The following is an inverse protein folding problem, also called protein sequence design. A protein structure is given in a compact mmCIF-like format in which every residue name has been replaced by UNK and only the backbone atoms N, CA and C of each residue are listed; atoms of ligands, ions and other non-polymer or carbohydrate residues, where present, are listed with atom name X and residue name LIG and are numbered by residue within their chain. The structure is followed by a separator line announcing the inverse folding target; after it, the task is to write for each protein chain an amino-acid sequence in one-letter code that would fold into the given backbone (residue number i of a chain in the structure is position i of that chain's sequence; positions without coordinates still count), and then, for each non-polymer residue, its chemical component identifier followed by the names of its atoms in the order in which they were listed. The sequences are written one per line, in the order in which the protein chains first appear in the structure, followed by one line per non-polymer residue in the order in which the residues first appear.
data_IF_984561576371
#
_entry.id   IF_984561576371
#
_cell.length_a   1.000
_cell.length_b   1.000
_cell.length_c   1.000
_cell.angle_alpha   90.00
_cell.angle_beta   90.00
_cell.angle_gamma   90.00
#
_symmetry.space_group_name_H-M   'P 1'
#
loop_
_entity.id
_entity.type
_entity.pdbx_description
1 polymer ?
#
# COMPACT_ATOMS: atom_id res chain seq x y z
N UNK A 1 36.37 -20.42 -15.20
CA UNK A 1 36.18 -18.96 -14.83
C UNK A 1 34.59 -18.81 -14.77
N UNK A 2 33.89 -18.10 -15.36
CA UNK A 2 32.45 -17.74 -15.06
C UNK A 2 31.99 -19.26 -15.01
N UNK A 3 31.83 -20.22 -15.74
CA UNK A 3 31.07 -21.57 -15.48
C UNK A 3 31.28 -22.05 -14.32
N UNK A 4 32.58 -21.78 -14.25
CA UNK A 4 32.76 -22.30 -12.28
C UNK A 4 32.08 -21.50 -11.15
N UNK A 5 32.68 -20.07 -11.54
CA UNK A 5 31.22 -19.83 -10.32
C UNK A 5 29.75 -20.24 -10.40
N UNK A 6 29.45 -20.06 -11.92
CA UNK A 6 28.10 -20.34 -11.96
C UNK A 6 27.58 -21.70 -11.65
N UNK A 7 28.37 -22.58 -11.39
CA UNK A 7 28.26 -23.81 -10.82
C UNK A 7 28.28 -24.01 -9.40
N UNK A 8 29.49 -23.00 -9.26
CA UNK A 8 29.13 -23.57 -7.45
C UNK A 8 28.39 -22.45 -6.85
N UNK A 9 27.60 -21.78 -7.44
CA UNK A 9 26.49 -20.55 -7.28
C UNK A 9 25.03 -21.38 -7.31
N UNK A 10 25.25 -22.49 -7.56
CA UNK A 10 23.12 -23.12 -7.99
C UNK A 10 23.24 -23.87 -6.24
N UNK A 11 22.08 -23.67 -6.14
CA UNK A 11 21.63 -24.29 -4.68
C UNK A 11 21.58 -25.88 -4.65
N UNK A 12 22.49 -26.54 -3.74
CA UNK A 12 22.00 -27.98 -3.82
C UNK A 12 20.62 -28.26 -3.16
N UNK A 13 20.34 -29.26 -3.93
CA UNK A 13 18.73 -30.09 -3.71
C UNK A 13 18.75 -30.02 -2.17
N UNK A 14 17.58 -30.26 -1.20
CA UNK A 14 17.67 -30.60 -0.07
C UNK A 14 18.07 -29.84 0.90
N UNK A 15 18.64 -28.19 0.34
CA UNK A 15 18.24 -27.10 1.05
C UNK A 15 17.22 -26.47 2.24
N UNK A 16 17.34 -26.56 2.98
CA UNK A 16 15.90 -25.65 3.46
C UNK A 16 15.94 -24.12 3.83
N UNK A 17 15.41 -23.97 2.52
CA UNK A 17 15.18 -22.72 1.84
C UNK A 17 13.99 -21.77 3.18
N UNK A 18 13.24 -22.28 3.01
CA UNK A 18 12.19 -21.84 3.74
C UNK A 18 12.86 -21.36 4.91
N UNK A 19 13.39 -21.84 6.03
CA UNK A 19 14.00 -21.51 7.49
C UNK A 19 15.22 -20.51 7.15
N UNK A 20 15.87 -20.82 6.08
CA UNK A 20 17.10 -19.52 5.32
C UNK A 20 16.18 -18.61 5.18
N UNK A 21 15.36 -18.32 4.69
CA UNK A 21 14.67 -17.30 4.33
C UNK A 21 13.88 -16.64 5.46
N UNK A 22 13.39 -17.34 6.42
CA UNK A 22 12.68 -16.56 7.39
C UNK A 22 13.74 -16.17 8.80
N UNK A 23 15.16 -16.58 8.72
CA UNK A 23 15.93 -15.85 9.47
C UNK A 23 16.97 -15.53 8.90
N UNK A 24 17.15 -15.05 7.34
CA UNK A 24 17.16 -13.97 6.64
C UNK A 24 16.80 -12.40 6.63
N UNK A 25 15.23 -12.89 6.64
CA UNK A 25 14.54 -11.72 7.19
C UNK A 25 14.44 -11.06 8.16
N UNK A 26 14.18 -12.01 9.17
CA UNK A 26 14.14 -11.97 10.87
C UNK A 26 15.85 -11.35 11.83
N UNK A 27 17.03 -11.85 10.95
CA UNK A 27 17.69 -10.77 11.81
C UNK A 27 18.14 -9.75 11.20
N UNK A 28 17.93 -8.93 10.04
CA UNK A 28 17.75 -8.09 10.07
C UNK A 28 16.72 -6.86 10.70
N UNK A 29 15.67 -7.24 11.36
CA UNK A 29 14.79 -7.33 11.60
C UNK A 29 14.94 -6.77 13.54
N UNK A 30 15.66 -7.84 13.61
CA UNK A 30 16.03 -7.67 15.10
C UNK A 30 16.78 -6.39 14.90
N UNK A 31 17.74 -5.91 14.19
CA UNK A 31 18.09 -4.27 14.71
C UNK A 31 16.96 -3.56 14.01
N UNK A 32 16.34 -3.63 13.33
CA UNK A 32 15.68 -2.25 13.07
C UNK A 32 15.23 -1.50 14.28
N UNK A 33 15.31 -0.27 14.25
CA UNK A 33 14.53 0.76 15.36
C UNK A 33 13.43 0.76 15.80
N UNK A 34 12.94 0.77 15.86
CA UNK A 34 10.89 1.09 16.71
C UNK A 34 10.53 2.01 16.43
N UNK A 35 11.34 3.39 16.09
CA UNK A 35 10.71 4.69 15.41
C UNK A 35 10.30 4.98 14.09
N UNK A 36 9.32 5.13 14.18
CA UNK A 36 8.64 6.90 13.02
C UNK A 36 10.00 7.67 12.61
N UNK A 37 10.92 7.50 11.69
CA UNK A 37 11.41 8.31 11.34
C UNK A 37 10.49 9.84 10.68
N UNK A 38 10.62 10.98 11.54
CA UNK A 38 10.52 12.23 10.58
C UNK A 38 11.58 12.19 9.57
N UNK A 39 11.37 12.09 8.17
CA UNK A 39 12.37 12.37 7.11
C UNK A 39 12.53 14.20 7.62
N UNK A 40 13.55 14.31 7.96
CA UNK A 40 14.24 15.74 8.90
C UNK A 40 14.83 15.94 7.20
N UNK A 41 14.02 17.45 6.34
CA UNK A 41 14.84 17.97 5.23
C UNK A 41 14.28 18.14 4.12
N UNK A 42 13.39 16.97 3.81
CA UNK A 42 13.40 17.04 2.04
C UNK A 42 11.78 16.71 2.12
N UNK A 43 11.12 16.22 2.84
CA UNK A 43 8.77 16.05 2.35
C UNK A 43 9.32 16.32 4.39
N UNK A 44 7.50 16.77 4.05
CA UNK A 44 7.05 17.17 5.36
C UNK A 44 6.21 15.85 5.38
N UNK A 45 6.34 14.36 4.57
CA UNK A 45 5.35 13.31 4.57
C UNK A 45 6.14 12.25 6.06
N UNK A 46 5.17 12.06 6.83
CA UNK A 46 5.10 11.16 7.51
C UNK A 46 5.61 9.49 6.92
N UNK A 47 6.57 8.82 7.51
CA UNK A 47 6.61 7.58 7.01
C UNK A 47 7.02 6.62 8.03
N UNK A 48 6.13 5.44 7.87
CA UNK A 48 6.47 4.57 8.70
C UNK A 48 7.34 3.74 8.26
N UNK A 49 8.44 2.83 9.12
CA UNK A 49 9.42 2.52 8.73
C UNK A 49 9.99 1.03 9.86
N UNK A 50 10.48 0.59 9.54
CA UNK A 50 11.42 0.05 10.35
C UNK A 50 9.91 -1.47 10.95
N UNK A 51 10.38 -2.23 11.92
CA UNK A 51 9.60 -3.49 12.32
C UNK A 51 7.48 -2.99 12.40
N UNK A 52 6.93 -2.02 13.13
CA UNK A 52 5.97 -1.59 12.92
C UNK A 52 5.69 -1.79 11.56
N UNK A 53 6.45 -1.48 10.36
CA UNK A 53 5.57 -1.13 8.81
C UNK A 53 5.89 -2.87 8.50
N UNK A 54 6.86 -3.73 8.78
CA UNK A 54 7.55 -4.65 8.49
C UNK A 54 6.29 -5.58 8.22
N UNK A 55 5.85 -5.48 10.21
CA UNK A 55 4.04 -5.88 10.81
C UNK A 55 3.22 -5.54 9.85
N UNK A 56 2.82 -4.82 9.53
CA UNK A 56 1.89 -4.03 8.62
C UNK A 56 1.55 -4.57 7.43
N UNK A 57 2.92 -5.24 6.64
CA UNK A 57 3.14 -6.06 5.34
C UNK A 57 2.48 -7.47 5.28
N UNK A 58 3.44 -7.99 6.56
CA UNK A 58 3.09 -9.61 6.86
C UNK A 58 2.02 -9.68 7.35
N UNK A 59 0.87 -8.79 7.48
CA UNK A 59 -0.09 -9.12 8.15
C UNK A 59 -1.47 -8.42 7.34
N UNK A 60 -0.78 -8.29 6.03
CA UNK A 60 -1.46 -7.74 5.22
C UNK A 60 -2.70 -6.61 5.24
N UNK A 61 -2.21 -5.54 6.42
CA UNK A 61 -3.08 -4.72 7.18
C UNK A 61 -4.20 -3.83 6.10
N UNK A 62 -5.94 -3.76 6.20
CA UNK A 62 -5.78 -3.07 5.34
C UNK A 62 -5.92 -1.47 5.94
N UNK A 63 -5.95 -1.11 6.78
CA UNK A 63 -5.68 0.04 7.07
C UNK A 63 -3.98 0.32 7.98
N UNK A 64 -3.32 0.60 7.12
CA UNK A 64 -2.18 1.08 7.40
C UNK A 64 -2.04 2.77 8.12
N UNK A 65 -0.58 2.82 9.13
CA UNK A 65 -0.61 4.11 9.68
C UNK A 65 -0.22 4.93 8.67
N UNK A 66 0.52 4.71 7.94
CA UNK A 66 0.77 6.36 6.50
C UNK A 66 0.56 5.94 5.39
N UNK A 67 -0.73 5.52 5.59
CA UNK A 67 -1.25 5.31 3.42
C UNK A 67 -0.55 6.17 2.65
N UNK A 68 -0.17 5.83 1.36
CA UNK A 68 0.17 6.91 0.73
C UNK A 68 0.64 6.31 -0.70
N UNK A 69 -0.16 7.55 -1.81
CA UNK A 69 0.35 6.93 -3.45
C UNK A 69 1.54 7.81 -3.71
N UNK A 70 2.23 7.29 -4.78
CA UNK A 70 3.62 7.61 -5.33
C UNK A 70 3.15 7.92 -6.78
N UNK A 71 2.40 8.88 -6.96
CA UNK A 71 2.15 9.90 -8.51
C UNK A 71 2.95 10.32 -9.68
N UNK A 72 3.25 9.55 -10.95
CA UNK A 72 4.33 9.71 -12.05
C UNK A 72 3.15 10.21 -12.97
N UNK A 73 3.65 11.24 -13.34
CA UNK A 73 3.24 12.38 -14.48
C UNK A 73 3.48 11.91 -15.41
N UNK A 74 2.72 12.00 -16.68
CA UNK A 74 3.25 12.16 -17.91
C UNK A 74 4.56 13.38 -18.34
N UNK A 75 4.94 12.76 -19.55
CA UNK A 75 6.21 14.02 -19.62
C UNK A 75 5.94 15.32 -19.68
N UNK A 76 4.27 15.33 -20.11
CA UNK A 76 4.29 17.05 -20.45
C UNK A 76 3.78 17.86 -19.53
N UNK A 77 3.80 17.13 -18.04
CA UNK A 77 3.77 17.51 -16.64
C UNK A 77 4.81 17.28 -15.76
N UNK A 78 5.58 16.32 -16.14
CA UNK A 78 6.82 15.89 -15.06
C UNK A 78 7.72 17.15 -14.95
N UNK A 79 7.96 17.80 -16.41
CA UNK A 79 9.17 18.84 -16.39
C UNK A 79 9.17 19.88 -16.06
N UNK A 80 7.89 20.31 -15.72
CA UNK A 80 8.11 21.49 -14.60
C UNK A 80 7.39 21.40 -13.28
N UNK A 81 7.70 22.25 -12.46
CA UNK A 81 6.93 22.13 -11.33
C UNK A 81 5.88 23.22 -11.19
N UNK A 82 5.18 23.81 -11.99
CA UNK A 82 4.01 24.84 -12.21
C UNK A 82 3.03 23.48 -13.00
N UNK A 83 3.31 22.90 -13.63
CA UNK A 83 2.71 22.27 -14.73
C UNK A 83 2.41 21.08 -13.38
N UNK A 84 3.42 20.29 -12.89
CA UNK A 84 2.47 19.44 -11.42
C UNK A 84 2.01 19.83 -10.60
N UNK A 85 1.95 21.58 -10.24
CA UNK A 85 1.26 21.77 -9.45
C UNK A 85 -0.46 21.87 -9.85
N UNK A 86 -0.72 21.70 -11.34
CA UNK A 86 -2.05 21.36 -11.51
C UNK A 86 -2.79 20.39 -11.50
N UNK A 87 -1.87 18.95 -11.75
CA UNK A 87 -1.97 17.80 -11.06
C UNK A 87 -2.17 17.74 -9.26
N UNK A 88 -1.25 18.32 -8.94
CA UNK A 88 -1.55 18.49 -7.48
C UNK A 88 -2.44 19.22 -7.34
N UNK A 89 -3.56 20.39 -7.45
CA UNK A 89 -4.57 20.87 -6.88
C UNK A 89 -5.45 19.56 -7.65
N UNK A 90 -5.59 19.11 -8.78
CA UNK A 90 -6.35 18.12 -8.93
C UNK A 90 -6.78 17.36 -8.21
N UNK A 91 -5.90 16.36 -7.58
CA UNK A 91 -5.72 15.38 -6.52
C UNK A 91 -5.93 16.00 -5.15
N UNK A 92 -5.24 16.72 -4.25
CA UNK A 92 -5.80 17.12 -3.26
C UNK A 92 -7.37 17.47 -2.96
N UNK A 93 -8.07 16.33 -2.06
CA UNK A 93 -9.43 16.89 -1.90
C UNK A 93 -9.21 18.10 -0.72
N UNK A 94 -10.28 18.89 -1.56
CA UNK A 94 -10.89 20.26 -1.09
C UNK A 94 -12.51 19.84 -0.52
N UNK A 95 -12.19 20.56 1.00
CA UNK A 95 -13.76 20.97 1.13
C UNK A 95 -14.32 22.22 0.83
N UNK A 96 -15.13 22.48 1.09
CA UNK A 96 -15.99 23.82 1.32
C UNK A 96 -15.32 24.30 2.54
N UNK A 97 -15.41 23.79 3.42
CA UNK A 97 -14.58 23.75 4.99
C UNK A 97 -13.22 24.55 4.91
N UNK A 98 -12.71 23.81 4.89
CA UNK A 98 -11.08 24.39 4.07
C UNK A 98 -10.79 25.41 3.54
N UNK A 99 -11.81 26.17 2.84
CA UNK A 99 -12.02 27.19 1.73
C UNK A 99 -12.59 28.27 2.88
N UNK A 100 -13.45 28.09 3.26
CA UNK A 100 -13.95 29.10 4.38
C UNK A 100 -13.60 29.65 5.49
N UNK A 101 -13.67 30.89 5.85
CA UNK A 101 -12.92 31.55 7.18
C UNK A 101 -13.62 31.73 7.90
N UNK A 102 -14.85 32.22 7.80
CA UNK A 102 -16.21 32.43 8.21
C UNK A 102 -17.28 32.02 7.55
N UNK A 103 -18.10 31.97 8.60
CA UNK A 103 -19.51 31.67 8.38
C UNK A 103 -20.63 32.50 9.11
N UNK A 104 -21.98 32.88 8.68
CA UNK A 104 -22.15 34.17 9.72
C UNK A 104 -24.21 33.69 8.88
N UNK A 105 -24.45 33.78 10.15
CA UNK A 105 -26.22 33.83 9.12
C UNK A 105 -27.24 35.24 9.95
N UNK A 106 -27.47 35.82 8.89
CA UNK A 106 -28.31 37.30 8.58
C UNK A 106 -29.62 36.72 8.38
N UNK A 107 -30.64 37.76 9.21
CA UNK A 107 -31.66 37.81 8.70
C UNK A 107 -32.01 39.05 8.27
N UNK A 108 -32.34 39.05 6.25
CA UNK A 108 -32.19 40.09 5.69
C UNK A 108 -33.64 39.40 4.90
N UNK A 109 -35.10 40.30 5.38
CA UNK A 109 -35.91 40.06 4.98
C UNK A 109 -36.37 40.31 3.00
N UNK A 110 -35.43 41.37 2.67
CA UNK A 110 -35.34 41.93 1.07
C UNK A 110 -34.18 41.36 0.40
N UNK A 111 -35.03 40.36 -0.56
CA UNK A 111 -33.40 39.48 -1.12
C UNK A 111 -32.98 40.74 -1.95
N UNK A 112 -33.32 42.07 -2.68
CA UNK A 112 -32.82 42.66 -3.99
C UNK A 112 -32.14 43.51 -3.31
N UNK A 113 -32.37 44.17 -1.50
CA UNK A 113 -31.96 45.43 -0.73
C UNK A 113 -31.07 44.75 0.31
N UNK A 114 -30.32 44.31 0.67
CA UNK A 114 -29.35 43.72 1.58
C UNK A 114 -29.05 44.97 2.64
N UNK A 115 -29.30 43.99 4.35
CA UNK A 115 -28.40 44.83 5.45
C UNK A 115 -27.51 45.18 5.37
N UNK A 116 -26.77 44.20 4.63
CA UNK A 116 -25.24 44.45 5.05
C UNK A 116 -24.57 45.23 4.14
N UNK A 117 -23.92 46.13 4.82
CA UNK A 117 -23.49 47.42 3.89
C UNK A 117 -22.24 46.57 3.01
N UNK A 118 -21.44 45.91 3.54
CA UNK A 118 -20.38 45.45 2.59
C UNK A 118 -20.49 44.40 1.38
N UNK A 119 -21.65 44.08 1.37
CA UNK A 119 -22.05 43.53 0.08
C UNK A 119 -23.04 44.09 -0.94
N UNK A 120 -23.85 45.19 -0.76
CA UNK A 120 -24.67 46.31 -1.43
C UNK A 120 -24.10 46.09 -2.77
N UNK A 121 -22.72 46.39 -3.14
CA UNK A 121 -22.37 46.26 -4.79
C UNK A 121 -22.73 45.45 -5.46
N UNK A 122 -22.19 44.49 -5.21
CA UNK A 122 -22.11 43.25 -5.38
C UNK A 122 -23.67 42.60 -5.51
N UNK A 123 -24.64 42.83 -4.51
CA UNK A 123 -25.94 42.53 -4.89
C UNK A 123 -26.90 43.41 -5.87
N UNK A 124 -26.83 44.37 -5.79
CA UNK A 124 -27.14 45.67 -6.78
C UNK A 124 -26.69 45.28 -8.11
N UNK A 125 -25.67 44.71 -8.58
CA UNK A 125 -24.72 44.80 -9.70
C UNK A 125 -25.79 43.35 -10.04
N UNK A 126 -25.87 42.46 -9.22
CA UNK A 126 -26.30 40.99 -9.98
C UNK A 126 -27.58 41.23 -10.26
N UNK A 127 -28.69 42.13 -9.58
CA UNK A 127 -29.98 42.46 -9.57
C UNK A 127 -30.02 43.09 -10.36
N UNK A 128 -29.16 43.99 -11.15
CA UNK A 128 -29.30 45.25 -12.00
C UNK A 128 -29.60 44.64 -13.62
N UNK A 129 -29.32 43.25 -13.91
CA UNK A 129 -29.89 42.22 -14.85
C UNK A 129 -30.80 41.39 -14.59
N UNK A 130 -31.94 41.31 -15.67
CA UNK A 130 -32.86 40.98 -15.43
C UNK A 130 -33.09 39.63 -15.54
N UNK A 131 -33.37 38.76 -14.71
CA UNK A 131 -33.14 37.31 -15.04
C UNK A 131 -35.02 36.53 -14.70
N UNK A 132 -35.73 36.55 -15.88
CA UNK A 132 -36.72 35.91 -15.11
C UNK A 132 -37.06 34.52 -14.60
N UNK A 133 -35.81 33.78 -14.67
CA UNK A 133 -36.02 32.87 -13.45
C UNK A 133 -35.33 33.36 -12.00
N UNK A 134 -34.59 34.29 -11.62
CA UNK A 134 -34.44 35.28 -10.66
C UNK A 134 -35.47 35.59 -9.88
N UNK A 135 -36.43 36.29 -10.54
CA UNK A 135 -37.47 36.93 -10.71
C UNK A 135 -38.67 36.07 -9.94
N UNK A 136 -38.96 35.20 -10.44
CA UNK A 136 -39.67 33.74 -10.08
C UNK A 136 -39.42 33.49 -8.91
N UNK A 137 -38.11 33.06 -8.67
CA UNK A 137 -37.96 32.72 -7.25
C UNK A 137 -37.96 33.73 -6.07
N UNK A 138 -37.57 35.07 -6.74
CA UNK A 138 -37.40 36.24 -5.45
C UNK A 138 -38.71 35.89 -4.38
N UNK A 139 -39.78 35.36 -4.64
CA UNK A 139 -41.16 35.72 -3.93
C UNK A 139 -40.94 34.49 -2.62
N UNK A 140 -40.17 33.06 -3.00
CA UNK A 140 -40.09 31.96 -2.50
C UNK A 140 -39.18 31.61 -1.66
N UNK A 141 -37.87 33.14 -1.88
CA UNK A 141 -37.11 32.91 -0.81
C UNK A 141 -36.73 33.28 0.90
N UNK A 142 -36.40 32.25 1.56
CA UNK A 142 -36.42 32.60 2.90
C UNK A 142 -35.36 33.89 3.26
N UNK A 143 -36.14 34.36 4.34
CA UNK A 143 -35.45 36.25 4.53
C UNK A 143 -34.18 35.53 5.26
N UNK A 144 -33.91 34.35 6.03
CA UNK A 144 -32.74 33.88 6.47
C UNK A 144 -31.40 33.43 5.35
N UNK A 145 -30.06 34.34 5.73
CA UNK A 145 -29.35 34.28 4.29
C UNK A 145 -27.99 33.34 5.26
N UNK A 146 -27.44 32.74 4.58
CA UNK A 146 -26.18 32.00 4.95
C UNK A 146 -25.27 32.77 4.04
N UNK A 147 -24.14 33.46 5.02
CA UNK A 147 -23.03 34.32 4.26
C UNK A 147 -21.81 33.41 4.52
N UNK A 148 -21.33 33.29 3.98
CA UNK A 148 -19.64 32.45 3.72
C UNK A 148 -18.66 33.22 3.11
N UNK A 149 -17.74 33.70 4.30
CA UNK A 149 -16.59 34.31 3.60
C UNK A 149 -15.32 33.46 3.28
N UNK A 150 -15.06 33.39 2.07
CA UNK A 150 -13.80 32.45 1.63
C UNK A 150 -12.71 32.96 1.85
N UNK A 151 -11.04 32.03 1.91
CA UNK A 151 -10.08 32.44 1.77
C UNK A 151 -9.57 32.51 0.93
N UNK A 152 -8.79 33.68 0.70
CA UNK A 152 -8.40 34.04 -0.35
C UNK A 152 -7.20 33.41 -1.03
N UNK A 153 -6.01 33.38 0.34
CA UNK A 153 -4.93 32.47 0.15
C UNK A 153 -5.58 31.06 -0.51
N UNK A 154 -6.23 30.09 0.57
CA UNK A 154 -7.09 28.79 0.16
C UNK A 154 -7.24 28.48 -1.28
N UNK A 155 -8.55 29.79 -1.47
CA UNK A 155 -8.64 29.44 -3.40
C UNK A 155 -7.66 29.91 -4.11
N UNK A 156 -6.58 30.48 -4.09
CA UNK A 156 -5.42 30.72 -5.34
C UNK A 156 -4.86 29.60 -5.06
N UNK A 157 -4.32 29.09 -3.84
CA UNK A 157 -3.64 27.82 -3.92
C UNK A 157 -4.03 26.24 -4.53
N UNK A 158 -5.68 26.36 -4.09
CA UNK A 158 -6.17 25.82 -4.55
C UNK A 158 -7.04 25.75 -5.89
N UNK A 159 -6.48 26.65 -7.11
CA UNK A 159 -6.84 27.21 -7.93
C UNK A 159 -7.92 26.90 -8.48
N UNK A 160 -9.27 27.46 -7.31
CA UNK A 160 -10.87 27.79 -7.24
C UNK A 160 -10.75 29.09 -7.94
N UNK A 161 -12.27 29.01 -8.56
CA UNK A 161 -12.90 30.67 -9.03
C UNK A 161 -13.96 30.45 -8.11
N UNK A 162 -14.32 31.67 -7.80
CA UNK A 162 -15.95 31.94 -7.15
C UNK A 162 -17.29 31.02 -7.84
N UNK A 163 -17.26 31.19 -9.16
CA UNK A 163 -18.06 30.61 -10.03
C UNK A 163 -18.25 29.18 -9.87
N UNK A 164 -17.08 28.27 -9.96
CA UNK A 164 -16.44 27.25 -9.86
C UNK A 164 -17.33 26.60 -8.48
N UNK A 165 -16.95 27.42 -7.63
CA UNK A 165 -18.00 26.76 -6.09
C UNK A 165 -19.25 27.38 -5.82
N UNK A 166 -19.88 28.45 -6.50
CA UNK A 166 -21.49 28.02 -6.80
C UNK A 166 -22.29 27.51 -7.57
N UNK A 167 -21.65 26.78 -8.69
CA UNK A 167 -21.55 25.96 -9.94
C UNK A 167 -21.98 24.83 -9.16
N UNK A 168 -20.88 24.40 -8.07
CA UNK A 168 -21.14 22.88 -7.31
C UNK A 168 -21.60 22.90 -6.48
N UNK A 169 -21.99 24.07 -5.85
CA UNK A 169 -23.10 24.10 -4.39
C UNK A 169 -24.46 23.88 -5.22
N UNK A 170 -24.50 24.68 -6.31
CA UNK A 170 -26.01 24.54 -7.02
C UNK A 170 -26.53 23.21 -7.73
N UNK A 171 -25.49 22.60 -8.34
CA UNK A 171 -25.72 21.02 -9.08
C UNK A 171 -26.03 20.54 -7.60
N UNK A 172 -25.25 20.48 -6.26
CA UNK A 172 -25.77 19.77 -5.51
C UNK A 172 -26.79 19.86 -5.07
N UNK A 173 -27.80 21.09 -5.25
CA UNK A 173 -29.25 21.26 -4.25
C UNK A 173 -30.00 21.61 -5.06
N UNK A 174 -29.79 21.81 -6.44
CA UNK A 174 -30.61 22.12 -7.17
C UNK A 174 -31.07 23.30 -7.57
N UNK A 175 -32.67 23.58 -7.53
CA UNK A 175 -33.72 24.62 -7.62
C UNK A 175 -33.56 24.93 -5.61
N UNK A 176 -33.30 24.02 -5.07
CA UNK A 176 -33.91 24.43 -3.39
C UNK A 176 -32.89 25.19 -2.79
N UNK A 177 -31.42 25.80 -3.38
CA UNK A 177 -30.94 26.87 -3.25
C UNK A 177 -30.74 27.90 -3.97
N UNK A 178 -30.44 29.01 -3.79
CA UNK A 178 -30.24 30.27 -4.82
C UNK A 178 -29.00 31.03 -3.90
N UNK A 179 -27.79 31.08 -4.77
CA UNK A 179 -26.31 31.43 -4.60
C UNK A 179 -26.13 32.65 -4.98
N UNK A 180 -25.78 33.57 -4.78
CA UNK A 180 -24.47 34.47 -5.09
C UNK A 180 -23.73 34.86 -4.70
N UNK A 181 -22.56 35.32 -5.60
CA UNK A 181 -21.06 35.23 -4.96
C UNK A 181 -20.60 36.57 -5.55
N UNK A 182 -19.57 36.79 -4.86
CA UNK A 182 -18.84 38.60 -5.41
C UNK A 182 -18.16 37.61 -6.57
N UNK A 183 -17.21 38.84 -6.96
CA UNK A 183 -16.22 38.74 -8.29
C UNK A 183 -15.13 38.19 -7.17
N UNK A 184 -14.06 37.16 -8.00
CA UNK A 184 -12.97 36.65 -8.09
C UNK A 184 -11.94 37.79 -7.29
N UNK A 185 -11.93 38.90 -7.75
CA UNK A 185 -10.86 40.23 -7.53
C UNK A 185 -11.63 41.30 -6.03
N UNK A 186 -12.82 40.50 -5.82
CA UNK A 186 -13.26 41.14 -4.40
C UNK A 186 -12.49 41.59 -3.61
N UNK A 187 -12.22 42.34 -2.26
CA UNK A 187 -11.62 42.46 -1.49
C UNK A 187 -11.60 41.29 -0.51
N UNK A 188 -12.93 40.81 -0.38
CA UNK A 188 -13.60 40.04 0.39
C UNK A 188 -14.52 38.72 -0.76
N UNK A 189 -13.98 37.58 -0.33
CA UNK A 189 -14.61 36.56 -1.42
C UNK A 189 -15.77 36.35 -0.37
N UNK A 190 -17.29 36.64 -0.94
CA UNK A 190 -18.59 36.02 -0.22
C UNK A 190 -19.50 35.29 -1.03
N UNK A 191 -20.02 34.59 -0.58
CA UNK A 191 -20.87 33.46 -1.07
C UNK A 191 -22.33 33.51 -0.18
N UNK A 192 -23.39 34.27 -0.37
CA UNK A 192 -24.76 34.49 0.21
C UNK A 192 -25.51 33.74 -0.72
N UNK A 193 -25.89 32.69 0.21
CA UNK A 193 -26.99 31.70 -0.02
C UNK A 193 -28.13 31.81 0.87
N UNK A 194 -28.99 31.49 0.05
CA UNK A 194 -30.81 31.64 0.70
C UNK A 194 -31.11 30.51 -0.01
N UNK A 195 -32.50 29.73 1.12
CA UNK A 195 -33.06 28.51 0.88
C UNK A 195 -34.34 28.83 0.17
N UNK A 196 -34.86 28.86 -0.66
CA UNK A 196 -35.99 28.46 -1.80
C UNK A 196 -36.97 27.82 -1.58
N UNK A 197 -38.12 27.76 -1.03
CA UNK A 197 -39.53 27.34 -0.49
C UNK A 197 -39.98 26.56 -1.72
N UNK A 198 -39.93 25.75 -2.53
CA UNK A 198 -40.57 24.65 -3.52
C UNK A 198 -42.00 24.33 -2.62
N UNK A 199 -42.56 23.88 -2.00
CA UNK A 199 -43.22 23.59 -1.48
C UNK A 199 -44.11 24.45 -0.66
N UNK A 200 -45.35 24.98 -1.33
CA UNK A 200 -46.02 26.04 -0.45
C UNK A 200 -46.76 25.03 0.59
N UNK A 201 -47.09 24.03 0.99
CA UNK A 201 -48.29 23.20 2.00
C UNK A 201 -47.00 23.36 3.13
N UNK A 202 -45.85 23.08 2.90
CA UNK A 202 -44.99 22.84 4.34
C UNK A 202 -44.79 24.76 5.18
N UNK A 203 -45.71 25.14 5.97
CA UNK A 203 -45.54 25.76 6.84
C UNK A 203 -44.53 25.60 8.06
N UNK A 204 -42.94 25.61 7.53
CA UNK A 204 -42.09 25.13 8.81
C UNK A 204 -41.97 26.29 9.43
N UNK A 205 -42.84 26.18 10.48
CA UNK A 205 -43.49 27.01 11.50
C UNK A 205 -42.15 26.89 12.78
N UNK A 206 -40.74 27.82 12.80
CA UNK A 206 -40.51 28.22 14.13
C UNK A 206 -38.84 27.74 14.24
N UNK A 207 -38.10 27.19 12.88
CA UNK A 207 -36.56 27.03 13.47
C UNK A 207 -35.85 27.27 12.45
N UNK A 208 -36.22 27.90 11.37
CA UNK A 208 -35.35 28.11 10.14
C UNK A 208 -34.04 28.78 10.43
N UNK A 209 -33.81 29.07 11.21
CA UNK A 209 -32.17 28.78 11.70
C UNK A 209 -31.28 27.94 12.44
N UNK A 210 -32.73 27.33 12.51
CA UNK A 210 -31.18 25.79 13.08
C UNK A 210 -31.10 24.60 12.20
N UNK A 211 -32.55 25.01 11.33
CA UNK A 211 -32.37 23.86 10.15
C UNK A 211 -30.99 24.60 9.21
N UNK A 212 -31.13 25.96 9.06
CA UNK A 212 -29.95 26.73 8.30
C UNK A 212 -28.51 26.78 8.94
N UNK A 213 -28.52 26.33 10.29
CA UNK A 213 -27.07 26.03 10.43
C UNK A 213 -27.00 24.13 10.52
N UNK A 214 -27.81 23.42 10.62
CA UNK A 214 -27.63 22.11 10.22
C UNK A 214 -27.30 22.15 9.00
N UNK A 215 -27.82 22.60 7.97
CA UNK A 215 -27.42 22.56 6.27
C UNK A 215 -26.31 23.29 6.66
N UNK A 216 -25.81 24.03 7.02
CA UNK A 216 -24.73 25.02 6.34
C UNK A 216 -22.80 24.15 7.08
N UNK A 217 -23.85 23.18 7.98
CA UNK A 217 -22.71 22.18 8.42
C UNK A 217 -22.47 21.28 7.77
N UNK A 218 -23.42 20.66 7.05
CA UNK A 218 -23.96 19.92 6.11
C UNK A 218 -22.84 19.97 5.02
N UNK A 219 -23.44 21.28 4.50
CA UNK A 219 -22.51 21.69 3.30
C UNK A 219 -20.72 21.76 3.19
N UNK A 220 -20.54 22.30 4.82
CA UNK A 220 -19.07 22.67 4.78
C UNK A 220 -18.28 21.20 4.71
N UNK A 221 -18.78 19.87 5.38
CA UNK A 221 -18.56 18.62 5.39
C UNK A 221 -18.57 18.02 4.38
N UNK A 222 -20.17 17.94 3.60
CA UNK A 222 -20.32 16.98 2.38
C UNK A 222 -20.07 17.56 1.06
N UNK A 223 -19.97 18.88 0.92
CA UNK A 223 -19.10 19.36 -0.73
C UNK A 223 -17.74 19.90 -0.89
N UNK A 224 -17.62 18.37 -1.65
CA UNK A 224 -16.47 18.19 -2.70
C UNK A 224 -16.35 19.49 -3.48
N UNK A 225 -15.12 20.49 -3.09
CA UNK A 225 -14.54 21.46 -4.06
C UNK A 225 -13.88 20.86 -5.38
N UNK A 226 -13.27 20.08 -4.81
CA UNK A 226 -11.69 19.38 -6.05
C UNK A 226 -11.27 18.21 -4.97
N UNK A 227 -10.31 17.42 -5.93
CA UNK A 227 -9.35 16.60 -5.24
C UNK A 227 -10.43 14.97 -5.32
N UNK A 228 -9.54 14.15 -5.06
CA UNK A 228 -10.02 12.85 -4.63
C UNK A 228 -9.90 12.73 -3.58
N UNK A 229 -11.50 11.50 -2.79
CA UNK A 229 -11.54 11.37 -1.16
C UNK A 229 -10.44 10.58 -0.80
N UNK A 230 -10.23 10.41 -0.04
CA UNK A 230 -9.12 9.83 0.90
C UNK A 230 -7.58 10.63 0.87
N UNK A 231 -7.50 11.32 0.00
CA UNK A 231 -6.03 11.96 0.03
C UNK A 231 -6.16 13.39 0.73
N UNK A 232 -5.94 13.99 1.62
CA UNK A 232 -5.80 14.58 2.65
C UNK A 232 -4.38 15.79 2.11
N UNK A 233 -3.66 15.76 1.39
CA UNK A 233 -2.39 16.52 1.18
C UNK A 233 -1.81 15.90 0.04
N UNK A 234 -0.86 16.42 -1.11
CA UNK A 234 -0.35 16.48 -2.26
C UNK A 234 1.51 17.41 -1.73
N UNK A 235 2.02 16.48 -2.31
CA UNK A 235 3.66 17.30 -1.78
C UNK A 235 4.20 16.62 -3.34
N UNK A 236 5.14 17.88 -4.08
CA UNK A 236 6.05 17.61 -4.79
C UNK A 236 7.11 17.28 -4.66
N UNK A 237 7.78 16.05 -4.92
CA UNK A 237 9.24 15.96 -4.88
C UNK A 237 9.53 15.97 -5.94
N UNK A 238 10.97 16.56 -6.42
CA UNK A 238 11.90 16.33 -7.29
C UNK A 238 12.56 14.86 -7.18
N UNK A 239 12.61 14.38 -8.43
CA UNK A 239 13.21 12.84 -8.51
C UNK A 239 14.57 12.76 -8.90
N UNK A 240 15.85 13.35 -7.87
CA UNK A 240 17.00 12.64 -8.25
C UNK A 240 17.97 11.93 -9.03
N UNK A 241 17.19 10.74 -8.92
CA UNK A 241 17.32 9.57 -9.39
C UNK A 241 16.54 9.51 -10.60
N UNK A 242 17.74 9.56 -11.54
CA UNK A 242 17.40 9.92 -13.45
C UNK A 242 17.19 8.75 -13.46
N UNK A 243 15.78 9.11 -13.88
CA UNK A 243 15.12 8.06 -15.34
C UNK A 243 15.52 8.02 -16.37
N UNK A 244 16.50 6.85 -16.79
CA UNK A 244 16.85 6.81 -17.46
C UNK A 244 16.24 6.21 -18.67
N UNK A 245 15.95 7.80 -19.77
CA UNK A 245 14.85 7.36 -21.18
C UNK A 245 15.94 7.36 -22.38
N UNK A 246 15.70 6.21 -22.80
CA UNK A 246 16.24 6.29 -24.14
C UNK A 246 15.89 7.17 -25.70
N UNK A 247 16.92 8.26 -25.75
CA UNK A 247 16.08 8.68 -26.90
C UNK A 247 16.72 8.08 -28.14
N UNK A 248 15.28 7.77 -28.92
CA UNK A 248 15.72 7.10 -30.50
C UNK A 248 16.26 7.93 -31.45
N UNK A 249 16.37 9.58 -31.39
CA UNK A 249 16.84 10.52 -32.39
C UNK A 249 18.46 10.09 -31.45
N UNK A 250 18.75 10.61 -30.72
CA UNK A 250 20.03 10.59 -30.19
C UNK A 250 21.38 9.08 -30.12
N UNK A 251 20.52 8.01 -29.67
CA UNK A 251 20.65 6.56 -29.53
C UNK A 251 21.29 6.44 -27.99
N UNK A 252 21.15 8.11 -27.08
CA UNK A 252 21.70 7.90 -26.09
C UNK A 252 20.07 7.83 -24.68
N UNK A 253 21.09 7.39 -23.02
CA UNK A 253 20.68 6.73 -22.62
C UNK A 253 20.01 9.02 -21.44
N UNK A 254 19.43 9.55 -21.86
CA UNK A 254 19.15 10.65 -21.37
C UNK A 254 18.48 10.35 -19.59
N UNK A 255 19.24 11.34 -18.79
CA UNK A 255 18.85 11.37 -17.52
C UNK A 255 18.10 12.70 -17.45
N UNK A 256 16.60 11.92 -17.23
CA UNK A 256 16.05 13.39 -16.95
C UNK A 256 15.75 13.45 -15.87
N UNK A 257 15.16 14.78 -14.99
CA UNK A 257 14.86 14.86 -13.43
C UNK A 257 13.61 14.92 -13.71
N UNK A 258 12.51 14.15 -13.03
CA UNK A 258 11.07 14.19 -13.24
C UNK A 258 10.67 15.16 -11.80
N UNK A 259 9.34 15.47 -11.84
CA UNK A 259 8.34 15.81 -10.34
C UNK A 259 7.38 14.81 -10.35
N UNK A 260 7.71 14.25 -9.03
CA UNK A 260 6.57 12.96 -9.09
C UNK A 260 5.74 13.76 -7.46
N UNK A 261 4.45 13.40 -7.71
CA UNK A 261 3.73 13.86 -6.65
C UNK A 261 4.06 12.73 -5.77
N UNK A 262 3.62 12.63 -4.54
CA UNK A 262 3.49 12.10 -3.08
C UNK A 262 2.22 12.13 -2.29
N UNK A 263 1.18 11.34 -1.91
CA UNK A 263 0.24 11.70 -1.04
C UNK A 263 0.21 11.32 0.13
N UNK A 264 -0.66 12.05 1.31
CA UNK A 264 -1.14 11.73 2.15
C UNK A 264 -2.44 11.11 1.98
N UNK A 265 -2.38 9.67 2.23
CA UNK A 265 -3.87 9.30 1.89
C UNK A 265 -3.81 8.08 0.59
N UNK A 266 -4.56 7.21 0.39
CA UNK A 266 -4.74 6.14 -0.81
C UNK A 266 -5.99 6.54 -0.89
N UNK A 267 -6.40 6.61 -2.56
CA UNK A 267 -7.39 5.89 -3.49
C UNK A 267 -6.87 5.76 -4.61
N UNK A 268 -5.90 4.56 -5.00
CA UNK A 268 -5.56 4.69 -6.22
C UNK A 268 -6.61 4.35 -7.40
N UNK A 269 -7.83 3.89 -7.19
CA UNK A 269 -8.47 3.88 -8.12
C UNK A 269 -8.87 4.89 -8.48
N UNK A 270 -9.64 6.01 -7.96
CA UNK A 270 -9.37 7.57 -8.26
C UNK A 270 -8.26 8.37 -9.27
N UNK A 271 -7.26 8.09 -8.35
CA UNK A 271 -6.29 8.96 -8.84
C UNK A 271 -5.59 8.26 -10.27
N UNK A 272 -5.84 7.16 -10.31
CA UNK A 272 -5.55 6.12 -11.86
C UNK A 272 -6.37 7.45 -13.14
N UNK A 273 -7.43 7.88 -12.63
CA UNK A 273 -8.95 8.43 -13.09
C UNK A 273 -8.37 10.13 -13.38
N UNK A 274 -7.68 10.08 -13.05
CA UNK A 274 -7.52 11.77 -12.89
C UNK A 274 -6.18 12.10 -14.49
N UNK A 275 -6.42 12.93 -15.20
CA UNK A 275 -5.81 13.22 -16.49
C UNK A 275 -4.35 13.55 -16.18
N UNK A 276 -3.74 13.15 -17.10
CA UNK A 276 -1.73 13.74 -16.67
C UNK A 276 -1.29 13.27 -15.70
N UNK A 277 -1.84 12.11 -15.17
CA UNK A 277 -1.33 10.27 -14.58
C UNK A 277 -0.91 9.40 -15.14
N UNK A 278 0.58 9.16 -15.03
CA UNK A 278 1.04 8.18 -15.91
C UNK A 278 0.49 6.61 -15.12
N UNK A 279 -0.74 6.16 -15.75
CA UNK A 279 -1.12 4.76 -15.13
C UNK A 279 -0.02 3.75 -14.67
N UNK A 280 0.69 3.73 -15.32
CA UNK A 280 1.76 2.42 -15.60
C UNK A 280 2.91 2.17 -14.90
N UNK A 281 2.77 3.57 -14.33
CA UNK A 281 4.28 3.75 -13.29
C UNK A 281 3.47 4.45 -11.69
N UNK A 282 2.08 4.44 -11.60
CA UNK A 282 1.58 5.03 -10.06
C UNK A 282 1.57 3.97 -9.51
N UNK A 283 2.12 3.98 -8.32
CA UNK A 283 2.03 2.93 -7.28
C UNK A 283 1.63 3.61 -5.74
N UNK A 284 0.90 2.39 -4.92
CA UNK A 284 0.44 2.86 -3.72
C UNK A 284 1.30 1.74 -2.73
N UNK A 285 1.78 2.60 -1.44
CA UNK A 285 2.22 1.44 -0.92
C UNK A 285 1.10 0.71 0.02
N UNK A 286 -0.37 0.80 0.08
CA UNK A 286 -0.99 0.12 0.34
C UNK A 286 -1.11 -1.21 -0.69
N UNK A 287 -1.04 -2.56 0.10
CA UNK A 287 -0.88 -3.99 -0.94
C UNK A 287 -2.00 -4.51 -0.97
N UNK A 288 -3.10 -4.09 -0.25
CA UNK A 288 -4.12 -4.79 -0.37
C UNK A 288 -5.07 -3.76 -1.38
N UNK A 289 -5.18 -2.82 -1.60
CA UNK A 289 -5.82 -1.49 -2.50
C UNK A 289 -5.06 -1.75 -4.11
N UNK A 290 -3.79 -2.03 -3.75
CA UNK A 290 -3.20 -2.89 -5.42
C UNK A 290 -3.57 -3.92 -5.95
N UNK A 291 -4.35 -5.01 -4.93
CA UNK A 291 -4.41 -6.03 -4.94
C UNK A 291 -6.25 -6.17 -5.57
N UNK A 292 -6.73 -5.00 -5.04
CA UNK A 292 -8.16 -4.79 -5.34
C UNK A 292 -8.62 -4.21 -6.87
N UNK A 293 -7.21 -3.11 -7.13
CA UNK A 293 -7.29 -2.46 -8.18
C UNK A 293 -6.36 -3.25 -9.76
N UNK A 294 -4.86 -4.11 -9.39
CA UNK A 294 -4.73 -4.70 -10.47
C UNK A 294 -4.68 -5.86 -10.01
N UNK A 295 -4.90 -6.70 -9.34
CA UNK A 295 -4.96 -7.95 -9.13
C UNK A 295 -3.48 -8.39 -8.00
N UNK A 296 -3.69 -10.20 -7.98
CA UNK A 296 -2.82 -10.71 -7.22
C UNK A 296 -0.74 -10.84 -7.60
N UNK A 297 -0.81 -10.39 -9.31
CA UNK A 297 0.43 -10.31 -9.62
C UNK A 297 1.45 -9.09 -9.07
N UNK A 298 0.20 -8.08 -9.25
CA UNK A 298 0.38 -6.69 -8.79
C UNK A 298 1.30 -6.20 -7.60
N UNK A 299 0.19 -6.96 -6.72
CA UNK A 299 0.41 -6.95 -5.51
C UNK A 299 1.12 -7.72 -5.17
N UNK A 300 1.66 -9.32 -5.70
CA UNK A 300 3.10 -9.73 -5.58
C UNK A 300 4.62 -8.77 -5.78
N UNK A 301 4.44 -7.84 -6.89
CA UNK A 301 5.40 -6.86 -6.60
C UNK A 301 5.49 -5.73 -6.22
N UNK A 302 3.79 -5.52 -5.97
CA UNK A 302 4.14 -4.39 -4.10
C UNK A 302 4.74 -5.09 -3.01
N UNK A 303 4.14 -5.72 -2.85
CA UNK A 303 4.67 -6.37 -1.71
C UNK A 303 6.22 -6.88 -1.59
N UNK A 304 6.99 -6.95 -2.63
CA UNK A 304 8.46 -7.40 -2.56
C UNK A 304 9.14 -5.83 -2.74
N UNK A 305 8.49 -5.08 -3.57
CA UNK A 305 8.74 -3.48 -3.37
C UNK A 305 9.01 -3.32 -1.72
N UNK A 306 8.16 -3.05 -1.38
CA UNK A 306 7.34 -2.64 0.13
C UNK A 306 8.86 -3.09 1.10
N UNK A 307 8.35 -4.34 1.29
CA UNK A 307 9.70 -5.35 2.33
C UNK A 307 11.09 -5.17 1.51
N UNK A 308 11.23 -4.87 0.49
CA UNK A 308 12.52 -4.65 0.37
C UNK A 308 13.02 -3.33 1.04
N UNK A 309 12.04 -2.15 0.53
CA UNK A 309 12.12 -0.86 0.73
C UNK A 309 12.19 -0.62 2.48
N UNK A 310 11.92 -1.35 3.16
CA UNK A 310 11.64 -1.71 4.66
C UNK A 310 13.36 -1.57 5.26
N UNK A 311 13.65 -3.18 4.60
CA UNK A 311 14.95 -3.43 4.64
C UNK A 311 16.67 -2.72 4.36
N UNK A 312 15.96 -2.03 3.61
CA UNK A 312 17.33 -1.23 2.52
C UNK A 312 17.23 -0.17 3.15
N UNK A 313 16.42 0.34 3.73
CA UNK A 313 16.41 2.14 4.61
C UNK A 313 17.41 1.65 5.84
N UNK A 314 17.43 0.79 6.58
CA UNK A 314 18.56 0.81 7.74
C UNK A 314 20.17 0.14 6.91
N UNK A 315 20.03 0.20 5.49
CA UNK A 315 21.48 -0.10 4.81
C UNK A 315 21.92 -1.70 5.18
N UNK A 316 20.57 -2.78 5.45
CA UNK A 316 20.56 -4.00 5.54
C UNK A 316 20.21 -4.72 4.14
N UNK A 317 21.27 -5.63 3.49
CA UNK A 317 20.93 -5.92 2.17
C UNK A 317 20.18 -7.50 2.33
N UNK A 318 18.98 -7.85 1.74
CA UNK A 318 18.66 -9.46 1.80
C UNK A 318 18.19 -9.70 0.36
N UNK A 319 19.07 -10.65 0.06
CA UNK A 319 19.00 -11.66 -1.46
C UNK A 319 17.12 -11.59 -1.57
N UNK A 320 17.10 -11.10 -3.22
CA UNK A 320 16.07 -11.22 -3.69
C UNK A 320 15.30 -12.75 -3.68
N UNK A 321 15.31 -13.83 -3.49
CA UNK A 321 15.15 -14.85 -3.30
C UNK A 321 14.61 -15.57 -2.07
N UNK A 322 14.81 -15.08 -0.85
CA UNK A 322 14.37 -14.89 0.29
C UNK A 322 12.75 -14.27 0.74
N UNK A 323 13.48 -12.93 -0.08
CA UNK A 323 12.08 -12.11 0.04
C UNK A 323 11.18 -12.32 -1.03
N UNK A 324 11.52 -12.83 -2.18
CA UNK A 324 10.62 -13.67 -3.11
C UNK A 324 9.87 -15.03 -2.39
N UNK A 325 10.49 -15.67 -1.95
CA UNK A 325 9.97 -16.90 -1.01
C UNK A 325 8.64 -16.65 -0.57
N UNK A 326 9.05 -15.42 0.37
CA UNK A 326 8.07 -15.26 1.55
C UNK A 326 6.61 -14.56 0.84
N UNK A 327 6.96 -13.85 -0.18
CA UNK A 327 6.08 -12.86 -0.88
C UNK A 327 5.17 -14.20 -2.09
N UNK A 328 5.67 -15.02 -2.28
CA UNK A 328 5.19 -16.53 -3.50
C UNK A 328 4.71 -17.09 -2.00
N UNK A 329 4.41 -17.19 -0.86
CA UNK A 329 3.47 -17.90 -0.20
C UNK A 329 2.24 -17.13 -0.09
N UNK A 330 2.47 -15.90 0.42
CA UNK A 330 1.44 -14.90 0.54
C UNK A 330 0.50 -14.52 -0.68
N UNK A 331 1.23 -14.56 -1.71
CA UNK A 331 0.44 -14.75 -3.02
C UNK A 331 -0.16 -15.92 -3.50
N UNK A 332 0.74 -17.18 -2.71
CA UNK A 332 0.34 -18.38 -4.20
C UNK A 332 -1.32 -19.14 -4.19
N UNK A 333 -2.46 -18.16 -3.14
CA UNK A 333 -3.71 -19.46 -3.17
C UNK A 333 -4.34 -18.05 -4.05
N UNK A 334 -3.78 -17.14 -4.94
CA UNK A 334 -4.52 -16.06 -5.69
C UNK A 334 -5.21 -15.14 -4.63
N UNK A 335 -5.30 -15.09 -3.51
CA UNK A 335 -5.46 -14.16 -2.62
C UNK A 335 -4.56 -13.24 -1.64
N UNK A 336 -4.86 -12.74 -0.99
CA UNK A 336 -3.38 -12.06 0.24
C UNK A 336 -3.59 -12.64 0.82
N UNK A 337 -2.77 -13.39 1.51
CA UNK A 337 -2.94 -14.28 2.79
C UNK A 337 -1.32 -13.89 3.81
N UNK A 338 -2.14 -13.50 5.37
CA UNK A 338 -1.10 -12.89 6.07
C UNK A 338 -0.60 -14.36 6.56
N UNK A 339 1.06 -13.55 7.13
CA UNK A 339 1.39 -14.46 7.78
C UNK A 339 1.28 -14.54 9.60
N UNK A 340 0.22 -14.80 9.58
CA UNK A 340 -0.89 -15.37 10.91
C UNK A 340 -1.44 -16.26 11.20
N UNK A 341 -2.21 -16.55 12.20
CA UNK A 341 -2.90 -17.45 12.45
C UNK A 341 -3.74 -17.47 11.61
N UNK A 342 -4.39 -15.92 11.53
CA UNK A 342 -5.23 -15.87 10.09
C UNK A 342 -5.65 -16.31 9.21
N UNK A 343 -4.03 -16.38 8.69
CA UNK A 343 -3.83 -16.78 7.09
C UNK A 343 -3.78 -18.13 6.96
N UNK A 344 -2.36 -18.56 8.01
CA UNK A 344 -1.52 -20.11 7.84
C UNK A 344 -2.21 -20.51 8.03
N UNK A 345 -3.32 -20.91 9.24
CA UNK A 345 -4.06 -21.67 10.16
C UNK A 345 -5.28 -22.22 8.75
N UNK A 346 -5.78 -21.17 7.92
CA UNK A 346 -6.79 -21.42 6.70
C UNK A 346 -6.38 -22.55 5.69
N UNK A 347 -4.70 -22.87 5.44
CA UNK A 347 -4.13 -23.38 4.52
C UNK A 347 -4.40 -25.01 4.48
N UNK A 348 -4.89 -25.36 3.35
CA UNK A 348 -4.97 -27.12 2.95
C UNK A 348 -3.85 -27.78 3.56
N UNK A 349 -3.08 -27.76 4.59
CA UNK A 349 -1.59 -28.45 5.63
C UNK A 349 -2.34 -29.53 6.65
N UNK A 350 -1.22 -30.04 6.97
CA UNK A 350 -1.83 -31.22 7.98
C UNK A 350 -2.07 -30.56 8.83
N UNK A 351 -3.15 -30.87 10.05
CA UNK A 351 -3.36 -30.28 11.09
C UNK A 351 -2.33 -30.32 11.99
N UNK A 352 -1.38 -31.29 12.67
CA UNK A 352 -0.14 -31.06 13.15
C UNK A 352 1.08 -30.02 12.80
N UNK A 353 0.62 -30.19 11.23
CA UNK A 353 1.58 -28.85 10.95
C UNK A 353 1.02 -27.46 11.51
N UNK A 354 -0.24 -27.26 11.29
CA UNK A 354 -0.87 -25.96 11.91
C UNK A 354 -0.95 -26.08 13.00
N UNK A 355 -0.83 -26.79 14.32
CA UNK A 355 -1.17 -26.55 15.88
C UNK A 355 0.43 -26.54 16.40
N UNK A 356 1.24 -26.41 15.21
CA UNK A 356 2.72 -26.30 15.87
C UNK A 356 2.99 -24.22 15.26
N UNK A 357 1.74 -24.04 15.21
CA UNK A 357 1.97 -22.07 14.59
C UNK A 357 1.64 -21.70 16.01
N UNK A 358 0.01 -21.80 15.76
CA UNK A 358 -0.55 -20.61 17.05
C UNK A 358 -2.24 -21.87 16.90
N UNK A 359 -2.64 -21.41 18.02
CA UNK A 359 -4.30 -22.48 18.52
C UNK A 359 -4.10 -23.98 18.22
N UNK A 360 -3.42 -24.71 18.69
CA UNK A 360 -2.60 -25.63 18.75
C UNK A 360 -4.55 -26.86 19.48
N UNK A 361 -4.78 -26.31 20.71
CA UNK A 361 -6.00 -27.16 20.52
C UNK A 361 -6.93 -27.12 19.87
N UNK A 362 -7.15 -26.03 19.93
CA UNK A 362 -8.49 -25.59 18.36
C UNK A 362 -8.58 -26.70 17.18
N UNK A 363 -7.33 -26.11 17.09
CA UNK A 363 -6.89 -26.73 15.75
C UNK A 363 -7.01 -28.62 15.61
N UNK A 364 -6.24 -28.77 16.86
CA UNK A 364 -6.90 -30.25 16.85
C UNK A 364 -7.97 -30.84 17.59
N UNK A 365 -8.87 -30.26 18.27
CA UNK A 365 -10.36 -30.54 18.26
C UNK A 365 -11.27 -30.17 16.90
N UNK A 366 -10.97 -29.60 16.28
CA UNK A 366 -10.89 -29.17 14.83
C UNK A 366 -11.29 -30.38 14.09
N UNK A 367 -9.65 -30.76 13.84
CA UNK A 367 -9.25 -31.88 12.82
C UNK A 367 -9.60 -33.20 13.57
N UNK A 368 -9.74 -33.47 15.00
CA UNK A 368 -10.48 -34.76 15.76
C UNK A 368 -11.71 -34.85 15.24
N UNK A 369 -12.82 -33.65 15.25
CA UNK A 369 -13.92 -34.06 15.00
C UNK A 369 -14.53 -33.89 13.45
N UNK A 370 -13.72 -33.61 12.53
CA UNK A 370 -13.37 -33.47 10.89
C UNK A 370 -13.42 -35.18 10.93
N UNK A 371 -12.52 -35.90 11.52
CA UNK A 371 -11.83 -36.81 11.22
C UNK A 371 -10.58 -36.56 10.28
N UNK A 372 -9.80 -35.37 10.18
CA UNK A 372 -8.96 -35.14 9.23
C UNK A 372 -7.67 -36.09 9.01
N UNK A 373 -7.27 -36.23 8.51
CA UNK A 373 -6.41 -37.04 7.88
C UNK A 373 -4.77 -36.46 7.21
N UNK A 374 -3.79 -36.38 8.45
CA UNK A 374 -2.51 -35.77 8.56
C UNK A 374 -1.87 -36.50 7.66
N UNK A 375 -0.89 -36.60 6.48
CA UNK A 375 0.35 -37.44 5.95
C UNK A 375 1.54 -37.61 6.64
N UNK A 376 1.39 -36.87 7.65
CA UNK A 376 3.12 -36.64 8.21
C UNK A 376 3.89 -36.14 7.67
N UNK A 377 3.81 -35.61 6.11
CA UNK A 377 5.21 -35.48 5.07
C UNK A 377 6.09 -34.50 5.53
N UNK A 378 5.10 -33.25 6.64
CA UNK A 378 5.76 -31.98 6.60
C UNK A 378 7.07 -31.96 7.77
N UNK A 379 8.07 -31.30 7.65
CA UNK A 379 8.93 -30.69 8.96
C UNK A 379 7.83 -30.85 10.11
N UNK A 380 7.43 -30.22 10.33
CA UNK A 380 6.90 -29.81 12.01
C UNK A 380 6.61 -31.41 12.26
N UNK A 381 5.28 -32.02 11.77
CA UNK A 381 4.90 -33.44 11.79
C UNK A 381 6.25 -34.56 12.34
N UNK A 382 7.16 -34.49 11.32
CA UNK A 382 8.39 -35.70 11.66
C UNK A 382 9.34 -35.17 12.98
N UNK A 383 9.28 -33.88 13.22
CA UNK A 383 9.83 -33.17 14.38
C UNK A 383 9.08 -33.75 15.74
N UNK A 384 7.85 -33.19 15.23
CA UNK A 384 6.73 -34.07 16.51
C UNK A 384 7.09 -35.43 16.57
N UNK A 385 7.42 -35.78 16.09
CA UNK A 385 7.41 -37.67 16.15
C UNK A 385 8.70 -38.44 16.21
N UNK A 386 9.69 -36.97 16.29
CA UNK A 386 10.97 -37.28 16.94
C UNK A 386 11.80 -37.96 15.29
N UNK A 387 11.22 -38.10 13.96
CA UNK A 387 11.89 -38.71 12.91
C UNK A 387 12.55 -37.35 12.39
N UNK A 388 13.72 -37.98 11.50
CA UNK A 388 14.18 -36.99 10.63
C UNK A 388 13.51 -35.90 9.67
N UNK A 389 13.36 -34.90 9.84
CA UNK A 389 13.00 -33.87 9.06
C UNK A 389 13.50 -34.37 7.03
N UNK A 390 11.94 -34.00 6.02
CA UNK A 390 12.26 -34.56 5.32
C UNK A 390 13.20 -33.48 4.38
N UNK A 391 14.20 -32.77 4.87
CA UNK A 391 14.88 -32.02 4.21
C UNK A 391 16.32 -31.66 4.63
N UNK A 392 17.38 -31.11 4.14
CA UNK A 392 18.61 -31.42 3.97
C UNK A 392 18.98 -32.83 4.23
N UNK A 393 20.13 -33.07 5.03
CA UNK A 393 20.32 -34.77 4.83
C UNK A 393 19.28 -35.58 4.93
N UNK A 394 18.71 -35.57 5.69
CA UNK A 394 17.19 -36.22 5.73
C UNK A 394 16.51 -36.08 4.23
N UNK A 395 16.57 -35.17 3.22
CA UNK A 395 15.91 -35.16 1.92
C UNK A 395 15.97 -36.97 1.28
N UNK A 396 17.00 -37.27 1.51
CA UNK A 396 17.55 -38.72 0.96
C UNK A 396 17.92 -40.07 1.43
N UNK A 397 17.81 -40.80 1.14
CA UNK A 397 18.09 -42.12 2.31
C UNK A 397 19.33 -42.71 0.59
N UNK A 398 20.18 -43.34 1.78
CA UNK A 398 21.38 -44.21 0.59
C UNK A 398 20.81 -45.52 1.43
N UNK A 399 20.39 -46.27 0.25
CA UNK A 399 20.06 -47.36 0.63
C UNK A 399 20.90 -48.35 -0.24
N UNK A 400 21.35 -49.88 0.05
CA UNK A 400 22.76 -50.63 -0.87
C UNK A 400 21.70 -51.25 -1.92
N UNK A 401 22.66 -50.95 -2.72
CA UNK A 401 22.19 -51.61 -3.93
C UNK A 401 22.33 -53.08 -4.55
N UNK A 402 21.17 -54.10 -3.91
CA UNK A 402 21.34 -55.21 -3.74
C UNK A 402 21.92 -56.14 -5.21
N UNK A 403 21.13 -55.53 -6.21
CA UNK A 403 21.46 -56.13 -7.61
C UNK A 403 22.54 -56.19 -8.27
N UNK A 404 23.30 -54.48 -7.79
CA UNK A 404 24.66 -54.24 -8.15
C UNK A 404 25.62 -55.18 -7.35
N UNK A 405 25.36 -55.42 -6.25
CA UNK A 405 26.43 -56.59 -5.30
C UNK A 405 26.51 -57.74 -5.60
N UNK A 406 25.11 -57.91 -5.96
CA UNK A 406 25.57 -59.93 -6.89
C UNK A 406 26.39 -60.08 -7.77
N UNK A 407 26.89 -58.64 -8.40
CA UNK A 407 27.82 -58.84 -9.61
C UNK A 407 29.03 -58.07 -9.21
N UNK A 408 29.33 -58.09 -8.03
CA UNK A 408 30.98 -57.79 -7.82
C UNK A 408 31.21 -58.98 -7.56
N UNK A 409 32.29 -59.04 -7.96
CA UNK A 409 33.73 -60.11 -7.93
C UNK A 409 34.29 -59.46 -7.10
N UNK A 410 34.53 -59.75 -5.61
CA UNK A 410 35.39 -59.74 -4.53
C UNK A 410 36.76 -60.43 -5.12
N UNK A 411 37.81 -59.60 -5.70
CA UNK A 411 38.99 -59.95 -5.65
C UNK A 411 39.46 -60.18 -3.99
N UNK A 412 39.33 -61.92 -3.97
CA UNK A 412 39.99 -62.03 -2.72
C UNK A 412 41.52 -61.78 -2.21
N UNK A 413 41.99 -61.73 -3.56
CA UNK A 413 43.85 -60.66 -3.41
C UNK A 413 44.17 -59.87 -2.87
N UNK A 414 42.80 -59.00 -3.05
CA UNK A 414 43.35 -57.46 -2.27
C UNK A 414 42.36 -57.59 -0.84
N UNK A 415 42.55 -58.51 0.42
CA UNK A 415 42.17 -58.30 1.33
C UNK A 415 42.53 -56.84 1.91
N UNK A 416 41.87 -56.49 3.08
CA UNK A 416 42.13 -55.33 3.65
C UNK A 416 43.65 -55.04 4.31
N UNK A 417 43.93 -56.42 4.47
CA UNK A 417 45.47 -56.68 5.68
C UNK A 417 46.15 -56.25 4.45
N UNK A 418 46.11 -56.73 2.89
CA UNK A 418 47.10 -56.29 2.11
C UNK A 418 47.35 -54.78 1.80
N UNK A 419 45.96 -54.01 1.86
CA UNK A 419 45.89 -52.67 1.46
C UNK A 419 46.88 -52.21 2.70
N UNK A 420 46.72 -52.61 4.12
CA UNK A 420 47.35 -52.00 5.26
C UNK A 420 49.23 -52.57 5.19
N UNK A 421 49.23 -53.46 4.65
CA UNK A 421 50.69 -54.13 4.87
C UNK A 421 51.32 -52.88 3.63
N UNK A 422 50.78 -52.87 2.54
CA UNK A 422 51.50 -51.85 1.55
C UNK A 422 51.51 -50.38 1.96
N UNK A 423 50.45 -50.40 3.05
CA UNK A 423 50.51 -48.50 3.59
C UNK A 423 51.39 -48.62 4.69
N UNK A 424 51.84 -49.59 5.32
CA UNK A 424 53.00 -49.46 6.30
C UNK A 424 54.06 -49.77 5.97
N UNK A 425 54.33 -50.37 4.61
CA UNK A 425 55.90 -50.62 3.83
C UNK A 425 56.43 -51.89 4.81
N UNK A 426 54.89 -53.13 4.56
CA UNK A 426 55.70 -54.46 5.43
C UNK A 426 55.90 -54.92 4.44
N UNK A 427 56.31 -55.87 4.25
CA UNK A 427 56.86 -56.94 3.11
C UNK A 427 55.84 -58.26 3.76
N UNK A 428 55.32 -58.74 2.72
CA UNK A 428 54.46 -59.92 2.35
C UNK A 428 54.68 -61.10 3.36
N UNK A 429 55.85 -61.45 3.55
CA UNK A 429 56.40 -62.57 4.10
C UNK A 429 56.27 -62.33 5.86
N UNK A 430 56.47 -61.31 6.23
CA UNK A 430 56.00 -61.34 8.23
C UNK A 430 54.57 -61.69 8.19
N UNK A 431 53.57 -61.67 7.43
CA UNK A 431 52.45 -62.10 8.18
C UNK A 431 52.14 -63.59 8.16
N UNK A 432 52.73 -64.45 7.76
CA UNK A 432 52.22 -65.97 8.27
C UNK A 432 52.58 -66.51 9.45
N UNK A 433 52.48 -65.81 10.34
CA UNK A 433 53.07 -66.88 12.10
C UNK A 433 52.18 -65.97 13.40
N UNK A 434 51.18 -64.92 12.56
CA UNK A 434 50.66 -64.67 14.18
C UNK A 434 49.19 -64.86 13.57
N UNK A 435 48.26 -65.87 14.25
CA UNK A 435 46.99 -65.73 14.39
C UNK A 435 46.73 -65.15 15.60
N UNK A 436 45.82 -63.89 15.91
CA UNK A 436 45.27 -63.24 16.87
C UNK A 436 44.58 -64.00 17.38
N UNK A 437 44.70 -64.53 18.93
CA UNK A 437 43.94 -65.14 19.78
C UNK A 437 42.89 -64.63 19.70
N UNK A 438 41.71 -65.45 19.69
CA UNK A 438 40.35 -64.79 20.03
C UNK A 438 40.16 -63.98 21.34
N UNK A 439 38.91 -63.19 20.91
CA UNK A 439 38.13 -62.46 21.92
C UNK A 439 36.67 -63.07 21.96
N UNK A 440 36.09 -63.40 22.12
CA UNK A 440 34.84 -64.29 22.14
C UNK A 440 34.16 -62.79 22.86
N UNK A 441 32.57 -62.85 22.86
CA UNK A 441 31.92 -61.87 22.81
C UNK A 441 31.49 -61.11 24.35
#
# INVERSE_FOLDING_TARGET
SEMCIRDSSVAQPGEMCGTLAAQSIGEPATQMTLNTFHYAGVSSKNVTLGVPRLKEIINCAENIKTPSVTVYLHPKYSASSESAKIIQTALAYTTLQTVTSAVEVFYDPDPSSTVIPEDRDFVDAFFAIPDEEVEASLERQSPWLLRLVLDRAQMLDKNLTMSEVASKIGAMFGKDIFVIHSEDNAEELVLRIRIVDNDPDKEVQGEEDVFLKSLAQQMLTDIALKGVPGISKVFIVKQDKSTRRFDPETGEWDTLKEYVLETDGTNLKDVLAVDGVDVSRTLSNNCVEVFRVFGIEAARGSLLKEIRNVIEFDGSYVNYRHLALLVDIMTSQGTLMAITRHGINRTNQGALMRCTFEETVEILMEAASMGDMDDCKGVGQNVLLGQMAPMGTGSFELNLDVDMLKDVVVNRDQSYANLWASRLGMDNDDMGSRTPGGMTP
#
